data_IF_420939787689
#
_entry.id   IF_420939787689
#
_cell.length_a   1.000
_cell.length_b   1.000
_cell.length_c   1.000
_cell.angle_alpha   90.00
_cell.angle_beta   90.00
_cell.angle_gamma   90.00
#
_symmetry.space_group_name_H-M   'P 1'
#
loop_
_entity.id
_entity.type
_entity.pdbx_description
1 polymer ?
#
# COMPACT_ATOMS: atom_id res chain seq x y z
N UNK A 1 32.11 38.25 -18.42
CA UNK A 1 30.69 38.44 -18.16
C UNK A 1 30.41 36.58 -18.36
N UNK A 2 31.11 35.90 -19.01
CA UNK A 2 31.40 34.12 -19.25
C UNK A 2 31.91 33.51 -17.74
N UNK A 3 32.60 34.23 -17.16
CA UNK A 3 33.01 34.04 -16.00
C UNK A 3 32.42 34.15 -14.73
N UNK A 4 31.57 34.70 -14.81
CA UNK A 4 30.82 35.45 -13.72
C UNK A 4 29.39 33.80 -13.60
N UNK A 5 28.77 34.02 -14.64
CA UNK A 5 27.64 32.64 -14.93
C UNK A 5 28.76 31.15 -14.51
N UNK A 6 29.78 31.31 -14.85
CA UNK A 6 30.26 29.78 -14.47
C UNK A 6 30.43 29.90 -13.29
N UNK A 7 31.03 30.60 -12.54
CA UNK A 7 30.66 31.05 -10.96
C UNK A 7 30.01 30.70 -9.90
N UNK A 8 28.94 31.00 -10.85
CA UNK A 8 27.04 31.05 -10.42
C UNK A 8 26.71 30.08 -10.85
N UNK A 9 26.34 29.66 -12.32
CA UNK A 9 25.65 28.89 -12.02
C UNK A 9 25.96 26.78 -11.97
N UNK A 10 27.23 27.34 -12.29
CA UNK A 10 27.63 26.12 -12.19
C UNK A 10 27.99 25.11 -11.01
N UNK A 11 28.14 25.38 -9.86
CA UNK A 11 27.95 25.00 -8.86
C UNK A 11 26.65 24.89 -8.25
N UNK A 12 25.78 25.76 -8.96
CA UNK A 12 24.27 25.83 -8.78
C UNK A 12 23.24 24.51 -9.44
N UNK A 13 23.76 24.19 -10.88
CA UNK A 13 23.74 22.94 -11.74
C UNK A 13 24.04 21.97 -11.05
N UNK A 14 24.79 21.73 -10.79
CA UNK A 14 25.68 20.75 -9.24
C UNK A 14 24.83 20.70 -8.06
N UNK A 15 24.48 21.98 -7.58
CA UNK A 15 23.42 21.81 -6.13
C UNK A 15 22.19 20.69 -6.22
N UNK A 16 21.61 21.13 -7.39
CA UNK A 16 20.46 20.23 -8.07
C UNK A 16 20.57 19.13 -8.35
N UNK A 17 21.50 19.13 -8.94
CA UNK A 17 21.48 17.59 -9.40
C UNK A 17 22.17 16.54 -8.47
N UNK A 18 22.75 17.03 -6.66
CA UNK A 18 23.23 16.55 -5.47
C UNK A 18 21.68 16.27 -4.96
N UNK A 19 20.82 17.55 -4.87
CA UNK A 19 19.14 17.22 -4.30
C UNK A 19 18.65 16.07 -5.13
N UNK A 20 18.30 15.81 -6.73
CA UNK A 20 17.62 15.23 -7.66
C UNK A 20 18.53 13.74 -7.41
N UNK A 21 19.42 13.31 -6.49
CA UNK A 21 20.46 12.27 -6.34
C UNK A 21 19.60 11.83 -5.15
N UNK A 22 19.51 12.84 -3.72
CA UNK A 22 19.00 12.50 -2.88
C UNK A 22 17.58 12.05 -3.09
N UNK A 23 16.91 13.13 -3.95
CA UNK A 23 15.50 12.59 -3.74
C UNK A 23 14.85 11.22 -4.63
N UNK A 24 16.14 11.34 -5.50
CA UNK A 24 15.57 9.55 -6.06
C UNK A 24 16.44 8.21 -5.13
N UNK A 25 17.29 8.41 -4.33
CA UNK A 25 18.31 7.88 -3.81
C UNK A 25 17.03 7.59 -2.22
N UNK A 26 16.23 8.39 -1.93
CA UNK A 26 14.80 8.07 -1.12
C UNK A 26 13.88 7.39 -1.13
N UNK A 27 13.18 8.46 -2.76
CA UNK A 27 12.33 7.26 -3.29
C UNK A 27 12.52 6.09 -3.07
N UNK A 28 14.02 5.54 -3.76
CA UNK A 28 14.20 4.34 -4.29
C UNK A 28 14.30 3.48 -2.85
N UNK A 29 14.75 4.12 -1.45
CA UNK A 29 14.86 3.84 -0.51
C UNK A 29 13.41 3.43 0.39
N UNK A 30 12.27 4.14 0.24
CA UNK A 30 11.11 3.55 0.58
C UNK A 30 10.69 2.58 -0.05
N UNK A 31 10.83 2.58 -1.34
CA UNK A 31 9.89 1.95 -2.11
C UNK A 31 10.49 0.49 -1.93
N UNK A 32 11.74 0.05 -1.62
CA UNK A 32 12.58 -0.94 -1.43
C UNK A 32 11.79 -1.51 0.27
N UNK A 33 12.10 -0.44 1.40
CA UNK A 33 11.79 -0.96 2.40
C UNK A 33 10.19 -1.26 2.92
N UNK A 34 9.39 -0.62 2.41
CA UNK A 34 7.80 -1.19 1.94
C UNK A 34 7.76 -2.60 1.06
N UNK A 35 8.61 -2.86 0.19
CA UNK A 35 8.61 -4.09 -0.78
C UNK A 35 9.32 -4.88 0.37
N UNK A 36 9.83 -4.98 1.28
CA UNK A 36 10.53 -5.88 2.13
C UNK A 36 9.64 -5.92 3.18
N UNK A 37 8.64 -5.35 3.50
CA UNK A 37 8.32 -5.23 5.06
C UNK A 37 6.51 -5.56 4.55
N UNK A 38 6.22 -5.47 3.42
CA UNK A 38 5.06 -5.51 2.79
C UNK A 38 4.70 -6.75 2.17
N UNK A 39 5.28 -6.91 1.70
CA UNK A 39 5.36 -7.84 0.10
C UNK A 39 5.26 -9.12 1.16
N UNK A 40 6.41 -9.21 1.59
CA UNK A 40 6.27 -10.62 2.40
C UNK A 40 5.31 -11.13 3.29
N UNK A 41 3.99 -9.95 4.05
CA UNK A 41 3.15 -10.35 4.81
C UNK A 41 2.11 -10.36 3.75
N UNK A 42 2.00 -9.91 2.62
CA UNK A 42 0.69 -10.31 1.66
C UNK A 42 0.93 -11.29 1.15
N UNK A 43 2.14 -11.79 0.90
CA UNK A 43 2.78 -12.89 0.00
C UNK A 43 2.18 -14.10 0.36
N UNK A 44 2.86 -14.14 1.48
CA UNK A 44 2.78 -15.10 2.69
C UNK A 44 1.23 -15.50 3.26
N UNK A 45 0.70 -14.34 3.27
CA UNK A 45 -0.76 -15.26 3.89
C UNK A 45 -1.92 -15.29 2.76
N UNK A 46 -1.53 -14.26 1.64
CA UNK A 46 -2.21 -14.94 0.28
C UNK A 46 -1.68 -16.53 -0.08
N UNK A 47 -0.91 -17.01 0.06
CA UNK A 47 -0.75 -18.22 -0.62
C UNK A 47 -1.20 -19.31 1.10
N UNK A 48 -1.28 -18.95 2.26
CA UNK A 48 -1.82 -19.91 2.73
C UNK A 48 -3.12 -19.94 2.95
N UNK A 49 -3.85 -18.95 2.39
CA UNK A 49 -5.56 -18.68 2.32
C UNK A 49 -5.53 -19.36 1.53
N UNK A 50 -4.83 -19.89 -0.15
CA UNK A 50 -5.16 -20.31 -0.90
C UNK A 50 -4.91 -21.99 -0.64
N UNK A 51 -4.13 -21.94 0.09
CA UNK A 51 -3.85 -23.37 0.89
C UNK A 51 -4.55 -23.71 1.60
N UNK A 52 -5.63 -23.66 2.03
CA UNK A 52 -6.59 -23.63 3.05
C UNK A 52 -6.23 -23.74 4.00
N UNK A 53 -4.98 -23.02 4.81
CA UNK A 53 -4.47 -23.30 6.09
C UNK A 53 -4.85 -22.15 7.24
N UNK A 54 -5.60 -21.30 6.63
CA UNK A 54 -6.38 -20.00 7.40
C UNK A 54 -7.23 -19.54 6.83
N UNK A 55 -8.74 -19.76 7.39
CA UNK A 55 -10.05 -19.08 7.48
C UNK A 55 -10.76 -20.46 6.37
N UNK A 56 -10.22 -21.21 6.50
CA UNK A 56 -10.86 -22.33 5.68
C UNK A 56 -12.12 -23.00 6.20
N UNK A 57 -12.47 -22.78 7.90
CA UNK A 57 -13.67 -23.25 8.23
C UNK A 57 -14.40 -21.69 8.41
N UNK A 58 -14.62 -20.58 7.54
CA UNK A 58 -15.06 -19.71 7.93
C UNK A 58 -16.11 -19.52 6.39
N UNK A 59 -17.64 -20.09 6.66
CA UNK A 59 -18.42 -19.59 5.34
C UNK A 59 -18.56 -18.10 4.93
N UNK A 60 -18.44 -17.61 3.90
CA UNK A 60 -18.55 -16.53 3.58
C UNK A 60 -20.06 -16.20 3.76
N UNK A 61 -21.07 -16.33 4.07
CA UNK A 61 -22.01 -16.34 5.02
C UNK A 61 -22.08 -15.90 6.62
N UNK A 62 -20.82 -15.96 6.75
CA UNK A 62 -20.47 -15.21 8.47
C UNK A 62 -19.95 -14.21 8.64
N UNK A 63 -18.93 -13.90 7.68
CA UNK A 63 -18.35 -12.79 7.27
C UNK A 63 -19.39 -11.36 7.23
N UNK A 64 -19.66 -12.48 5.72
CA UNK A 64 -20.80 -11.07 4.92
C UNK A 64 -21.83 -10.41 5.95
N UNK A 65 -21.61 -9.31 5.71
CA UNK A 65 -22.94 -8.34 6.54
C UNK A 65 -24.53 -8.81 6.37
N UNK A 66 -25.35 -9.79 7.07
CA UNK A 66 -26.18 -10.44 6.64
C UNK A 66 -27.57 -9.02 6.57
N UNK A 67 -27.96 -9.15 5.53
CA UNK A 67 -29.60 -8.15 5.16
C UNK A 67 -30.84 -8.49 6.74
N UNK A 68 -31.06 -7.46 7.34
CA UNK A 68 -32.49 -7.42 8.18
C UNK A 68 -32.90 -8.77 8.03
N UNK A 69 -33.29 -9.38 6.68
CA UNK A 69 -34.50 -10.78 6.91
C UNK A 69 -33.30 -11.81 7.02
N UNK A 70 -32.26 -11.74 6.85
CA UNK A 70 -30.93 -13.22 6.62
C UNK A 70 -30.58 -12.52 8.32
N UNK A 71 -30.71 -12.58 9.17
CA UNK A 71 -30.29 -12.05 10.63
C UNK A 71 -31.56 -13.38 10.98
N UNK A 72 -30.68 -14.06 12.53
CA UNK A 72 -31.11 -14.93 13.01
C UNK A 72 -31.90 -13.82 14.20
N UNK A 73 -33.13 -14.48 13.93
CA UNK A 73 -33.91 -13.60 14.89
C UNK A 73 -34.67 -12.45 14.95
N UNK A 74 -34.54 -12.04 13.88
CA UNK A 74 -34.85 -10.64 13.03
C UNK A 74 -36.32 -10.81 12.23
N UNK A 75 -37.14 -10.63 12.31
CA UNK A 75 -38.61 -10.69 11.61
C UNK A 75 -38.81 -9.08 11.01
N UNK A 76 -39.06 -8.73 9.71
CA UNK A 76 -39.45 -7.86 9.29
C UNK A 76 -40.80 -7.49 8.68
N UNK A 77 -41.21 -6.77 9.58
CA UNK A 77 -42.65 -6.12 9.51
C UNK A 77 -42.66 -5.27 9.01
N UNK A 78 -43.78 -5.89 7.19
CA UNK A 78 -44.00 -4.61 6.38
C UNK A 78 -45.30 -4.09 6.84
N UNK A 79 -45.10 -2.98 6.75
CA UNK A 79 -46.57 -2.04 7.30
C UNK A 79 -47.18 -1.38 5.67
N UNK A 80 -48.27 -1.81 5.50
CA UNK A 80 -49.17 -1.65 3.67
C UNK A 80 -49.46 -0.19 4.30
#
# INVERSE_FOLDING_TARGET
>A
MVTLLYIGAWPFMKFIGFILFLLIAFLGFWCLTFLVCILPYWLTYGIAENRGKINANVSPDDVRSKTLPHQQNVEVVYIK
#
